data_IF_165817194148
#
_entry.id   IF_165817194148
#
_cell.length_a   1.000
_cell.length_b   1.000
_cell.length_c   1.000
_cell.angle_alpha   90.00
_cell.angle_beta   90.00
_cell.angle_gamma   90.00
#
_symmetry.space_group_name_H-M   'P 1'
#
loop_
_entity.id
_entity.type
_entity.pdbx_description
1 polymer ?
#
# COMPACT_ATOMS: atom_id res chain seq x y z
N UNK A 1 -13.16 12.65 -12.01
CA UNK A 1 -14.27 12.84 -10.65
C UNK A 1 -14.26 11.22 -10.50
N UNK A 2 -12.99 10.52 -9.11
CA UNK A 2 -12.79 9.49 -8.54
C UNK A 2 -14.27 9.39 -7.17
N UNK A 3 -14.95 8.97 -7.69
CA UNK A 3 -16.10 8.77 -6.55
C UNK A 3 -15.19 7.91 -5.24
N UNK A 4 -15.22 8.40 -4.55
CA UNK A 4 -15.01 7.64 -3.13
C UNK A 4 -16.24 7.01 -2.81
N UNK A 5 -16.62 5.79 -2.60
CA UNK A 5 -17.62 5.21 -1.90
C UNK A 5 -17.30 5.56 -0.26
N UNK A 6 -18.26 6.21 0.52
CA UNK A 6 -18.10 6.75 1.67
C UNK A 6 -17.94 5.70 3.02
N UNK A 7 -17.86 4.81 2.77
CA UNK A 7 -18.37 3.58 3.51
C UNK A 7 -17.69 2.06 3.46
N UNK A 8 -16.66 2.62 2.03
CA UNK A 8 -15.94 1.24 1.37
C UNK A 8 -14.41 1.27 2.25
N UNK A 9 -13.99 0.21 2.57
CA UNK A 9 -12.81 -0.76 2.96
C UNK A 9 -12.23 -1.31 1.97
N UNK A 10 -10.80 -1.21 1.75
CA UNK A 10 -9.92 -2.13 0.86
C UNK A 10 -9.34 -3.05 2.49
N UNK A 11 -9.47 -4.11 1.97
CA UNK A 11 -8.72 -5.64 3.11
C UNK A 11 -7.32 -5.69 2.02
N UNK A 12 -6.25 -5.91 2.47
CA UNK A 12 -5.72 -6.50 1.69
C UNK A 12 -4.40 -7.08 2.65
N UNK A 13 -4.36 -8.43 2.59
CA UNK A 13 -3.94 -9.71 4.05
C UNK A 13 -3.44 -10.62 3.15
N UNK A 14 -2.90 -11.49 3.15
CA UNK A 14 -2.50 -12.90 2.72
C UNK A 14 -2.89 -13.60 3.06
N UNK A 15 -3.33 -14.00 4.24
CA UNK A 15 -4.28 -14.71 4.89
C UNK A 15 -5.59 -14.69 5.23
N UNK A 16 -6.60 -15.54 3.88
CA UNK A 16 -7.90 -15.83 3.62
C UNK A 16 -8.82 -15.83 5.01
N UNK A 17 -8.11 -16.46 6.01
CA UNK A 17 -9.09 -16.46 7.26
C UNK A 17 -9.02 -15.00 8.09
N UNK A 18 -7.96 -14.24 7.85
CA UNK A 18 -7.84 -12.99 8.42
C UNK A 18 -8.64 -11.90 7.66
N UNK A 19 -8.80 -11.58 6.70
CA UNK A 19 -9.39 -11.26 5.56
C UNK A 19 -11.58 -11.51 5.86
N UNK A 20 -11.27 -12.75 5.48
CA UNK A 20 -12.76 -13.01 5.73
C UNK A 20 -13.48 -12.86 7.83
N UNK A 21 -12.70 -13.13 8.63
CA UNK A 21 -12.98 -11.99 9.67
C UNK A 21 -13.07 -10.74 9.84
N UNK A 22 -12.54 -10.34 9.23
CA UNK A 22 -12.49 -8.65 9.40
C UNK A 22 -13.75 -8.27 8.27
N UNK A 23 -13.99 -8.92 7.50
CA UNK A 23 -14.42 -8.49 6.49
C UNK A 23 -15.96 -8.49 7.24
N UNK A 24 -16.54 -9.69 7.66
CA UNK A 24 -17.28 -10.08 8.39
C UNK A 24 -17.77 -8.96 9.35
N UNK A 25 -16.70 -8.78 9.96
CA UNK A 25 -17.02 -7.94 11.57
C UNK A 25 -17.18 -6.84 10.90
N UNK A 26 -16.31 -5.91 9.56
CA UNK A 26 -16.59 -4.62 9.47
C UNK A 26 -17.88 -4.29 8.52
N UNK A 27 -18.43 -5.38 7.92
CA UNK A 27 -20.22 -5.43 7.35
C UNK A 27 -20.79 -5.95 8.31
N UNK A 28 -20.69 -6.11 9.65
CA UNK A 28 -22.31 -5.94 10.72
C UNK A 28 -21.81 -4.48 11.07
N UNK A 29 -21.27 -3.46 11.02
CA UNK A 29 -20.55 -2.41 11.19
C UNK A 29 -21.48 -1.33 10.33
N UNK A 30 -22.01 -1.70 9.40
CA UNK A 30 -22.39 -1.10 7.91
C UNK A 30 -21.35 -0.74 7.12
N UNK A 31 -19.88 -1.47 7.32
CA UNK A 31 -18.86 -0.84 5.84
C UNK A 31 -19.08 -2.11 4.69
N UNK A 32 -18.87 -1.52 3.50
CA UNK A 32 -18.96 -2.37 2.15
C UNK A 32 -17.46 -2.59 1.96
N UNK A 33 -16.90 -3.89 2.10
CA UNK A 33 -15.52 -4.86 2.19
C UNK A 33 -15.31 -4.83 0.89
N UNK A 34 -13.85 -4.79 0.28
CA UNK A 34 -13.50 -4.94 -1.05
C UNK A 34 -12.32 -5.91 -0.39
N UNK A 35 -11.75 -7.28 -0.85
CA UNK A 35 -10.91 -7.84 -0.56
C UNK A 35 -9.39 -7.88 -1.80
N UNK A 36 -8.44 -8.01 -1.07
CA UNK A 36 -7.18 -8.29 -2.08
C UNK A 36 -6.58 -9.26 -1.27
N UNK A 37 -5.93 -9.97 -2.11
CA UNK A 37 -4.87 -11.00 -1.02
C UNK A 37 -3.16 -10.75 -1.05
N UNK A 38 -2.72 -9.33 -1.70
CA UNK A 38 -1.51 -8.95 -2.10
C UNK A 38 -1.70 -7.76 -2.09
N UNK A 39 -0.55 -6.94 -2.39
CA UNK A 39 -0.64 -5.69 -2.90
C UNK A 39 -0.96 -5.18 -4.42
N UNK A 40 -0.35 -6.36 -4.97
CA UNK A 40 -1.11 -6.10 -6.35
C UNK A 40 -2.43 -6.75 -6.65
N UNK A 41 -2.83 -7.21 -5.93
CA UNK A 41 -4.56 -7.17 -6.07
C UNK A 41 -5.01 -5.91 -5.49
N UNK A 42 -4.51 -5.75 -4.53
CA UNK A 42 -4.81 -3.97 -3.92
C UNK A 42 -4.79 -3.02 -5.14
N UNK A 43 -3.89 -2.78 -5.66
CA UNK A 43 -3.91 -1.64 -6.64
C UNK A 43 -4.42 -2.11 -7.68
N UNK A 44 -5.26 -3.19 -8.56
CA UNK A 44 -6.06 -3.66 -9.12
C UNK A 44 -7.20 -3.21 -8.75
N UNK A 45 -7.77 -3.82 -7.40
CA UNK A 45 -9.26 -2.73 -6.79
C UNK A 45 -9.04 -1.11 -7.03
N UNK A 46 -7.69 -0.99 -6.59
CA UNK A 46 -7.97 1.14 -6.41
C UNK A 46 -7.74 1.48 -7.88
N UNK A 47 -7.27 0.56 -9.09
CA UNK A 47 -7.82 0.87 -10.26
C UNK A 47 -9.28 1.24 -10.67
N UNK A 48 -10.41 0.65 -9.64
CA UNK A 48 -11.63 0.22 -10.06
C UNK A 48 -12.44 1.22 -9.61
N UNK A 49 -12.14 1.09 -8.00
CA UNK A 49 -12.78 2.18 -6.78
C UNK A 49 -12.04 2.51 -6.05
N UNK A 50 -12.03 3.53 -4.94
CA UNK A 50 -11.03 4.07 -4.65
C UNK A 50 -11.92 4.00 -3.04
N UNK A 51 -11.47 3.33 -2.04
CA UNK A 51 -12.21 3.18 -0.95
C UNK A 51 -11.93 4.64 -0.11
N UNK A 52 -12.77 4.41 1.17
CA UNK A 52 -12.90 5.21 2.01
C UNK A 52 -11.53 5.14 3.25
N UNK A 53 -11.33 3.62 3.00
CA UNK A 53 -9.80 3.46 4.04
C UNK A 53 -8.94 2.41 3.59
N UNK A 54 -7.63 2.01 3.76
CA UNK A 54 -7.03 0.89 3.51
C UNK A 54 -6.70 0.50 4.76
N UNK A 55 -6.93 -1.10 5.06
CA UNK A 55 -6.36 -2.06 6.05
C UNK A 55 -5.46 -2.91 5.17
N UNK A 56 -4.22 -2.57 5.64
CA UNK A 56 -2.96 -3.64 4.91
C UNK A 56 -2.36 -4.21 6.12
N UNK A 57 -2.09 -5.35 5.44
CA UNK A 57 -0.75 -6.60 6.03
C UNK A 57 0.64 -6.06 5.43
N UNK A 58 1.65 -5.56 6.31
CA UNK A 58 2.80 -5.45 5.78
C UNK A 58 3.89 -7.11 4.57
N UNK A 59 3.25 -8.03 5.76
CA UNK A 59 4.16 -9.17 5.51
C UNK A 59 3.24 -9.89 4.14
N UNK A 60 3.71 -9.41 3.02
CA UNK A 60 2.29 -9.78 1.98
C UNK A 60 3.48 -11.05 0.83
N UNK A 61 3.22 -11.62 0.25
CA UNK A 61 4.13 -12.26 -0.40
C UNK A 61 3.43 -11.45 -2.19
N UNK A 62 4.64 -11.66 -2.99
CA UNK A 62 5.25 -10.56 -4.13
C UNK A 62 5.13 -9.41 -4.42
N UNK A 63 4.23 -8.44 -3.57
CA UNK A 63 4.10 -7.39 -2.89
C UNK A 63 3.91 -6.84 -1.84
N UNK A 64 5.40 -6.68 -0.89
CA UNK A 64 4.92 -6.36 0.37
C UNK A 64 3.62 -5.02 0.98
N UNK A 65 3.45 -5.10 1.83
CA UNK A 65 2.72 -3.88 2.67
C UNK A 65 3.35 -3.07 2.48
N UNK A 66 4.59 -2.64 2.48
CA UNK A 66 5.46 -0.95 2.51
C UNK A 66 5.45 -0.78 1.56
N UNK A 67 5.64 -1.88 0.62
CA UNK A 67 5.58 -1.01 -1.40
C UNK A 67 4.36 -0.69 -2.07
N UNK A 68 3.85 -1.63 -1.34
CA UNK A 68 1.73 -1.21 -2.03
C UNK A 68 1.40 0.02 -0.87
N UNK A 69 1.91 0.60 0.60
CA UNK A 69 1.33 1.74 0.76
C UNK A 69 2.32 2.82 0.04
N UNK A 70 3.44 2.54 0.10
CA UNK A 70 4.60 3.73 -0.86
C UNK A 70 3.70 3.96 -2.46
N UNK A 71 3.15 2.99 -3.42
CA UNK A 71 2.45 3.62 -3.93
C UNK A 71 1.39 4.18 -3.82
N UNK A 72 0.34 3.22 -2.59
CA UNK A 72 -0.91 4.56 -2.48
C UNK A 72 -0.33 5.89 -1.98
N UNK A 73 0.39 6.40 -1.15
CA UNK A 73 0.98 7.37 -0.59
C UNK A 73 1.36 8.06 -1.99
N UNK A 74 1.85 7.94 -2.85
CA UNK A 74 2.54 8.61 -3.70
C UNK A 74 1.13 8.81 -5.24
N UNK A 75 0.13 8.08 -4.76
CA UNK A 75 -0.88 8.04 -6.07
C UNK A 75 -2.21 8.92 -5.34
N UNK A 76 -2.70 7.84 -4.55
CA UNK A 76 -3.37 8.30 -3.49
C UNK A 76 -3.13 8.70 -2.35
N UNK A 77 -2.86 10.02 -1.93
CA UNK A 77 -2.60 10.17 -0.52
C UNK A 77 -3.22 10.79 0.52
N UNK A 78 -4.81 11.09 -0.23
CA UNK A 78 -6.09 11.93 0.58
C UNK A 78 -6.23 9.96 0.97
N UNK A 79 -6.19 8.97 0.78
CA UNK A 79 -6.89 7.58 1.62
C UNK A 79 -5.98 7.11 2.50
N UNK A 80 -6.76 7.43 3.93
CA UNK A 80 -6.03 6.83 4.89
C UNK A 80 -5.74 4.97 5.01
N UNK A 81 -4.25 4.96 5.79
CA UNK A 81 -4.15 3.57 5.54
C UNK A 81 -3.55 3.24 6.99
N UNK A 82 -4.02 1.73 7.64
CA UNK A 82 -4.70 1.46 8.80
C UNK A 82 -3.54 0.33 8.38
N UNK A 83 -2.11 -0.08 8.98
CA UNK A 83 -1.28 -1.38 9.07
C UNK A 83 -1.92 -1.75 10.00
N UNK A 84 -2.09 -3.35 9.90
CA UNK A 84 -1.84 -4.50 10.93
C UNK A 84 -0.47 -5.40 10.78
N UNK A 85 0.44 -5.77 11.83
CA UNK A 85 1.43 -5.88 11.59
C UNK A 85 1.66 -6.47 12.81
N UNK A 86 2.20 -8.11 12.89
CA UNK A 86 3.03 -9.03 14.12
C UNK A 86 3.98 -7.61 14.87
N UNK A 87 4.93 -7.48 13.78
CA UNK A 87 6.24 -6.55 14.14
C UNK A 87 6.18 -5.20 14.24
N UNK A 88 6.88 -4.57 14.89
CA UNK A 88 6.92 -3.32 15.53
C UNK A 88 8.14 -2.71 14.16
N UNK A 89 7.30 -1.10 13.40
CA UNK A 89 8.43 -0.56 12.40
C UNK A 89 9.36 -0.30 13.41
N UNK A 90 10.92 -0.81 13.10
CA UNK A 90 11.93 -0.44 13.65
C UNK A 90 12.22 0.52 12.61
N UNK A 91 12.09 0.76 11.34
CA UNK A 91 12.42 1.63 9.86
C UNK A 91 11.67 1.37 9.17
N UNK A 92 10.68 2.47 9.47
CA UNK A 92 9.43 3.23 8.54
C UNK A 92 9.83 4.16 7.71
N UNK A 93 10.42 3.91 6.40
CA UNK A 93 10.29 5.07 5.72
C UNK A 93 9.30 5.88 5.52
N UNK A 94 9.25 7.45 5.79
CA UNK A 94 8.59 8.59 6.02
C UNK A 94 7.59 8.38 5.20
N UNK A 95 7.73 7.69 3.70
CA UNK A 95 7.29 7.49 2.50
C UNK A 95 6.07 6.75 2.49
N UNK A 96 6.31 5.75 3.24
CA UNK A 96 5.95 4.35 3.85
C UNK A 96 4.73 4.35 4.96
N UNK A 97 4.85 5.36 5.07
CA UNK A 97 4.14 5.94 6.63
C UNK A 97 2.88 5.98 6.53
N UNK A 98 2.20 4.65 7.33
CA UNK A 98 0.06 4.72 7.61
C UNK A 98 -0.13 5.82 9.06
N UNK A 99 -0.74 6.03 8.63
CA UNK A 99 -1.74 6.89 9.47
C UNK A 99 -2.02 6.23 10.61
N UNK A 100 -2.38 5.11 10.76
CA UNK A 100 -2.03 4.10 12.30
C UNK A 100 -1.69 2.86 11.64
N UNK A 101 -0.94 2.83 13.35
CA UNK A 101 -0.55 0.93 13.39
C UNK A 101 -1.07 0.34 14.35
N UNK A 102 -1.28 -1.17 14.17
CA UNK A 102 -2.10 -2.19 15.04
C UNK A 102 -1.16 -3.12 15.33
N UNK A 103 -0.46 -3.57 16.19
CA UNK A 103 -0.69 -5.35 16.49
C UNK A 103 -1.35 -5.91 16.10
N UNK A 104 -1.08 -6.96 14.91
CA UNK A 104 -1.71 -7.98 14.91
C UNK A 104 -1.91 -8.82 15.94
N UNK A 105 -1.59 -9.07 16.92
CA UNK A 105 -1.78 -10.13 17.55
C UNK A 105 -2.21 -9.53 19.17
N UNK A 106 -2.02 -8.54 18.88
CA UNK A 106 -2.75 -7.06 20.17
C UNK A 106 -3.74 -6.90 19.77
N UNK A 107 -4.90 -7.13 18.60
CA UNK A 107 -6.14 -6.66 17.63
C UNK A 107 -7.30 -6.27 18.52
N UNK A 108 -7.79 -5.28 18.75
CA UNK A 108 -9.09 -4.91 20.04
C UNK A 108 -10.10 -4.50 18.87
N UNK A 109 -10.66 -5.15 17.76
CA UNK A 109 -11.94 -4.77 16.98
C UNK A 109 -12.81 -2.77 17.58
N UNK A 110 -12.70 -3.15 18.49
CA UNK A 110 -13.58 -2.06 18.88
C UNK A 110 -12.71 -0.67 18.65
N UNK A 111 -11.24 -0.78 19.07
CA UNK A 111 -10.60 -0.08 18.72
C UNK A 111 -9.93 0.23 17.46
N UNK A 112 -9.80 -0.49 16.97
CA UNK A 112 -9.51 -0.73 15.03
C UNK A 112 -10.95 0.32 14.61
N UNK A 113 -11.86 -0.51 14.78
CA UNK A 113 -13.71 0.37 14.79
C UNK A 113 -13.97 1.70 15.02
N UNK A 114 -13.10 1.85 15.84
CA UNK A 114 -13.04 3.64 16.27
C UNK A 114 -12.26 4.49 15.20
N UNK A 115 -10.91 3.72 15.40
CA UNK A 115 -9.94 4.53 14.54
C UNK A 115 -10.01 4.37 12.77
N UNK A 116 -10.90 3.33 12.67
CA UNK A 116 -11.14 3.12 11.40
C UNK A 116 -12.44 4.78 10.80
N UNK A 117 -13.46 4.91 11.98
CA UNK A 117 -14.83 5.71 12.05
C UNK A 117 -14.47 7.00 11.94
N UNK A 118 -13.38 7.52 12.34
CA UNK A 118 -12.47 8.99 12.74
C UNK A 118 -11.84 9.36 11.92
N UNK A 119 -11.19 8.28 10.76
CA UNK A 119 -10.28 8.46 9.62
C UNK A 119 -10.96 8.63 8.74
N UNK A 120 -12.01 8.24 8.71
CA UNK A 120 -13.13 8.19 7.26
C UNK A 120 -13.63 9.50 7.67
N UNK A 121 -14.26 9.75 8.71
CA UNK A 121 -14.70 11.34 8.97
C UNK A 121 -13.85 12.50 8.93
N UNK A 122 -12.13 12.45 8.72
CA UNK A 122 -11.25 13.19 8.66
C UNK A 122 -10.92 13.52 7.66
N UNK A 123 -10.85 12.29 6.29
CA UNK A 123 -10.63 12.58 4.79
C UNK A 123 -11.21 13.75 4.68
N UNK A 124 -10.90 14.65 4.14
CA UNK A 124 -11.04 15.73 3.54
C UNK A 124 -11.55 15.55 2.09
N UNK A 125 -12.74 16.19 1.19
CA UNK A 125 -13.31 16.10 0.25
C UNK A 125 -12.31 16.68 -0.40
N UNK A 126 -10.92 16.12 -1.24
CA UNK A 126 -9.61 16.25 -1.88
C UNK A 126 -9.31 18.06 -1.65
N UNK A 127 -7.93 18.08 -1.06
CA UNK A 127 -6.98 18.66 -1.03
C UNK A 127 -6.45 18.45 -2.24
N UNK A 128 -6.09 19.47 -3.33
CA UNK A 128 -4.89 19.49 -3.89
C UNK A 128 -3.74 19.69 -3.49
N UNK A 129 -2.99 18.52 -2.84
CA UNK A 129 -1.81 18.20 -2.36
C UNK A 129 -1.04 18.40 -3.51
N UNK A 130 0.07 18.84 -3.57
CA UNK A 130 1.51 18.96 -4.36
C UNK A 130 1.87 17.13 -4.40
N UNK A 131 1.75 16.47 -5.91
CA UNK A 131 2.70 15.24 -5.64
C UNK A 131 4.24 15.24 -4.84
N UNK A 132 3.91 15.03 -3.91
CA UNK A 132 5.38 14.59 -2.78
C UNK A 132 5.71 13.54 -3.86
N UNK A 133 6.88 13.71 -4.72
CA UNK A 133 7.39 12.72 -5.72
C UNK A 133 8.69 11.54 -4.65
N UNK A 134 8.06 11.12 -4.07
CA UNK A 134 9.27 9.88 -3.15
C UNK A 134 9.14 9.01 -3.84
N UNK A 135 10.09 8.24 -3.89
CA UNK A 135 10.51 6.90 -4.81
C UNK A 135 10.04 5.73 -4.09
N UNK A 136 9.39 4.77 -4.89
CA UNK A 136 9.67 3.85 -4.26
C UNK A 136 10.59 2.83 -4.10
N UNK A 137 10.36 2.18 -2.93
CA UNK A 137 11.40 1.11 -2.08
C UNK A 137 10.99 0.15 -3.03
N UNK A 138 12.37 -1.28 -3.40
CA UNK A 138 12.12 -1.95 -3.78
C UNK A 138 13.38 -2.89 -3.49
N UNK A 139 13.40 -4.27 -3.70
CA UNK A 139 14.27 -5.08 -3.13
C UNK A 139 15.04 -6.27 -4.70
N UNK A 140 15.96 -5.88 -4.66
CA UNK A 140 16.58 -6.51 -5.79
C UNK A 140 16.19 -7.95 -6.01
N UNK A 141 15.58 -8.62 -7.33
CA UNK A 141 15.03 -10.19 -7.72
C UNK A 141 16.22 -10.91 -7.73
N UNK A 142 16.25 -12.22 -7.70
CA UNK A 142 17.55 -13.25 -7.95
C UNK A 142 18.35 -13.03 -9.57
N UNK A 143 17.33 -12.51 -10.60
CA UNK A 143 17.68 -12.37 -11.50
C UNK A 143 18.13 -11.20 -12.05
N UNK A 144 18.98 -10.43 -11.33
CA UNK A 144 18.93 -9.05 -12.14
C UNK A 144 17.97 -8.29 -12.47
N UNK A 145 17.16 -8.19 -12.13
CA UNK A 145 15.65 -8.10 -12.13
C UNK A 145 15.02 -7.72 -11.41
N UNK A 146 14.09 -6.57 -11.56
CA UNK A 146 13.42 -6.00 -10.08
C UNK A 146 11.83 -5.62 -10.32
N UNK A 147 10.73 -5.59 -9.51
CA UNK A 147 9.66 -5.79 -10.46
C UNK A 147 9.17 -4.20 -9.51
N UNK A 148 8.65 -3.27 -10.41
CA UNK A 148 8.62 -1.84 -9.63
C UNK A 148 6.84 -1.67 -10.85
N UNK A 149 5.96 -0.89 -9.46
CA UNK A 149 4.66 -0.50 -9.57
C UNK A 149 4.58 0.67 -9.99
N UNK A 150 3.95 0.91 -11.11
CA UNK A 150 3.71 2.73 -11.88
C UNK A 150 2.72 3.06 -11.15
N UNK A 151 3.33 4.21 -10.18
CA UNK A 151 1.95 5.34 -9.49
C UNK A 151 1.27 5.54 -10.11
N UNK A 152 1.43 5.85 -11.17
CA UNK A 152 0.27 6.89 -12.93
C UNK A 152 -0.90 5.41 -12.96
N UNK A 153 0.00 4.27 -13.81
CA UNK A 153 -0.96 3.32 -13.86
C UNK A 153 -1.07 2.19 -12.73
N UNK A 154 -0.87 2.26 -11.84
CA UNK A 154 -1.15 1.00 -11.08
C UNK A 154 -0.38 -0.30 -11.47
N UNK A 155 0.48 -0.34 -12.53
CA UNK A 155 1.12 -2.13 -13.49
C UNK A 155 1.90 -1.63 -13.07
N UNK A 156 2.02 -3.21 -12.36
CA UNK A 156 3.56 -3.93 -12.30
C UNK A 156 4.42 -4.19 -13.33
N UNK A 157 5.49 -3.79 -13.55
CA UNK A 157 6.60 -4.14 -14.87
C UNK A 157 8.25 -4.54 -14.32
N UNK A 158 8.95 -4.84 -14.98
CA UNK A 158 10.45 -5.32 -14.72
C UNK A 158 11.29 -4.55 -15.39
N UNK A 159 12.32 -3.95 -13.93
CA UNK A 159 13.07 -3.19 -14.75
C UNK A 159 14.52 -3.64 -13.89
N UNK A 160 14.77 -3.78 -14.89
CA UNK A 160 16.89 -3.55 -14.85
C UNK A 160 17.63 -2.70 -14.12
N UNK A 161 18.46 -3.42 -13.49
CA UNK A 161 19.81 -2.77 -12.71
C UNK A 161 21.24 -3.49 -13.69
N UNK A 162 21.94 -2.16 -13.98
CA UNK A 162 23.12 -2.40 -14.53
C UNK A 162 23.88 -2.25 -13.28
N UNK A 163 25.40 -3.35 -13.07
CA UNK A 163 25.89 -4.22 -11.99
C UNK A 163 26.48 -3.18 -10.99
N UNK A 164 26.68 -1.87 -11.79
CA UNK A 164 27.79 -1.59 -11.61
C UNK A 164 27.69 -0.11 -10.28
N UNK A 165 26.47 -0.38 -9.79
CA UNK A 165 25.35 0.86 -8.64
C UNK A 165 24.40 0.23 -8.22
N UNK A 166 24.54 -0.58 -7.12
CA UNK A 166 23.31 -1.49 -6.63
C UNK A 166 22.09 -0.29 -5.57
N UNK A 167 22.88 0.84 -4.74
CA UNK A 167 21.70 1.11 -3.89
C UNK A 167 21.93 2.88 -4.36
N UNK A 168 21.07 3.56 -4.07
CA UNK A 168 20.18 4.74 -4.15
C UNK A 168 19.50 5.13 -5.17
N UNK A 169 18.79 6.69 -5.48
CA UNK A 169 17.50 6.65 -5.95
C UNK A 169 17.93 6.67 -6.95
N UNK A 170 16.63 6.27 -8.02
CA UNK A 170 16.67 6.39 -9.46
C UNK A 170 15.61 6.07 -10.05
N UNK A 171 15.45 6.13 -11.57
CA UNK A 171 14.35 6.64 -12.25
C UNK A 171 14.27 5.37 -13.03
N UNK A 172 13.29 4.70 -13.16
CA UNK A 172 12.67 3.65 -14.64
C UNK A 172 11.66 4.57 -15.40
N UNK A 173 11.15 4.33 -16.55
CA UNK A 173 10.38 4.38 -17.16
C UNK A 173 9.43 3.37 -17.13
N UNK A 174 8.34 3.19 -16.99
CA UNK A 174 6.58 2.64 -17.05
C UNK A 174 6.49 2.25 -18.59
N UNK A 175 6.64 0.31 -18.36
CA UNK A 175 6.71 0.13 -19.98
C UNK A 175 5.41 0.21 -20.57
N UNK A 176 4.09 0.74 -19.86
CA UNK A 176 2.88 0.00 -20.09
C UNK A 176 2.37 2.21 -20.26
N UNK A 177 2.98 3.21 -19.56
CA UNK A 177 2.40 4.50 -19.83
C UNK A 177 3.39 5.75 -20.20
N UNK A 178 4.64 5.08 -19.53
CA UNK A 178 5.88 5.65 -20.13
C UNK A 178 6.15 6.81 -18.61
N UNK A 179 5.25 6.64 -18.03
CA UNK A 179 5.10 7.61 -16.39
C UNK A 179 6.70 7.20 -15.85
N UNK A 180 7.27 8.55 -15.23
CA UNK A 180 8.82 8.32 -14.75
C UNK A 180 8.56 7.67 -13.39
N UNK A 181 9.07 6.24 -12.96
CA UNK A 181 9.12 5.87 -12.07
C UNK A 181 10.35 6.13 -11.03
N UNK A 182 10.07 6.52 -9.53
CA UNK A 182 11.59 6.86 -9.02
C UNK A 182 11.61 5.76 -8.19
N UNK A 183 12.12 5.32 -7.65
CA UNK A 183 12.52 4.01 -6.54
C UNK A 183 13.82 4.04 -6.17
N UNK A 184 13.98 3.56 -4.79
CA UNK A 184 15.01 3.31 -4.14
C UNK A 184 15.68 1.71 -3.82
N UNK A 185 16.26 1.56 -4.38
CA UNK A 185 16.90 0.02 -4.29
C UNK A 185 17.52 -0.32 -2.78
N UNK A 186 16.95 -1.15 -1.98
CA UNK A 186 17.21 -1.68 -0.49
C UNK A 186 18.18 -2.40 -0.96
N UNK A 187 19.52 -2.40 0.14
CA UNK A 187 20.55 -3.59 0.04
C UNK A 187 19.50 -4.77 0.74
N UNK A 188 20.08 -5.86 -0.12
CA UNK A 188 19.52 -7.03 0.46
C UNK A 188 20.11 -7.46 1.69
N UNK A 189 19.43 -7.90 3.01
CA UNK A 189 20.17 -8.43 4.01
C UNK A 189 20.80 -9.65 3.97
N UNK A 190 21.30 -10.27 3.29
CA UNK A 190 22.26 -11.22 3.16
C UNK A 190 24.01 -10.80 2.51
N UNK A 191 24.34 -10.11 2.10
CA UNK A 191 25.64 -9.52 2.37
C UNK A 191 26.42 -9.04 3.16
#
# INVERSE_FOLDING_TARGET
MCDMSPNSVLLVDDNPSVRALLSRQLEREGFETHEAHDGIDGLVKLRNELPAVIISDLQMPRMSGFEFVSVVRRRFPCIPVIVLSRSSPVDVPEESEPDVWFDKDALNFTTLLRTLRDLVRRTPEHPDLPQVVTPIRTRPGFAGYFMLTCPDCLRSFRATCDSENRTGERTALCTYCEGRVPFLLERSARD
#
